data_IF_401021172247
#
_entry.id   IF_401021172247
#
_cell.length_a   1.000
_cell.length_b   1.000
_cell.length_c   1.000
_cell.angle_alpha   90.00
_cell.angle_beta   90.00
_cell.angle_gamma   90.00
#
_symmetry.space_group_name_H-M   'P 1'
#
loop_
_entity.id
_entity.type
_entity.pdbx_description
1 polymer ?
#
# COMPACT_ATOMS: atom_id res chain seq x y z
N UNK A 1 13.69 -0.97 17.26
CA UNK A 1 13.02 -2.09 16.26
C UNK A 1 13.89 -1.69 14.67
N UNK A 2 14.50 -2.76 14.10
CA UNK A 2 14.63 -2.78 12.95
C UNK A 2 14.35 -2.34 11.68
N UNK A 3 14.35 -2.05 10.19
CA UNK A 3 13.58 -2.12 9.26
C UNK A 3 12.64 -3.48 8.71
N UNK A 4 13.35 -4.77 9.06
CA UNK A 4 12.97 -5.56 9.19
C UNK A 4 11.75 -6.05 10.04
N UNK A 5 12.46 -5.73 11.20
CA UNK A 5 10.99 -6.50 12.15
C UNK A 5 9.58 -5.16 12.24
N UNK A 6 10.18 -4.30 11.51
CA UNK A 6 9.26 -3.14 11.27
C UNK A 6 8.31 -3.53 10.03
N UNK A 7 8.72 -3.79 8.96
CA UNK A 7 8.21 -3.97 7.66
C UNK A 7 7.21 -5.72 7.92
N UNK A 8 7.50 -6.93 8.73
CA UNK A 8 6.68 -8.10 9.37
C UNK A 8 5.90 -7.37 10.02
N UNK A 9 5.84 -6.48 10.79
CA UNK A 9 4.73 -5.82 11.68
C UNK A 9 3.48 -5.07 10.88
N UNK A 10 4.07 -4.14 10.05
CA UNK A 10 3.16 -3.79 9.20
C UNK A 10 2.28 -4.85 7.71
N UNK A 11 3.11 -5.78 7.86
CA UNK A 11 2.59 -6.31 6.81
C UNK A 11 1.41 -7.19 7.14
N UNK A 12 2.21 -8.12 8.84
CA UNK A 12 0.96 -8.54 9.74
C UNK A 12 -0.66 -7.78 10.02
N UNK A 13 -0.40 -6.48 10.36
CA UNK A 13 -1.48 -5.89 10.70
C UNK A 13 -1.94 -5.15 9.40
N UNK A 14 -1.64 -4.89 7.98
CA UNK A 14 -2.30 -4.56 7.08
C UNK A 14 -2.65 -5.69 6.70
N UNK A 15 -2.31 -6.76 6.38
CA UNK A 15 -2.53 -8.43 5.84
C UNK A 15 -4.10 -8.91 6.94
N UNK A 16 -3.63 -8.26 8.35
CA UNK A 16 -5.06 -9.24 9.43
C UNK A 16 -6.26 -8.07 9.21
N UNK A 17 -5.85 -6.60 8.73
CA UNK A 17 -6.87 -5.91 8.26
C UNK A 17 -7.34 -5.96 7.09
N UNK A 18 -6.91 -6.05 5.90
CA UNK A 18 -6.86 -6.07 4.82
C UNK A 18 -7.26 -7.67 3.79
N UNK A 19 -6.72 -8.22 3.97
CA UNK A 19 -7.01 -9.93 3.73
C UNK A 19 -7.68 -10.72 4.57
N UNK A 20 -8.54 -10.32 5.42
CA UNK A 20 -9.71 -10.56 5.89
C UNK A 20 -11.05 -9.79 5.12
N UNK A 21 -10.91 -8.70 4.06
CA UNK A 21 -11.92 -7.70 4.40
C UNK A 21 -12.65 -7.96 2.86
N UNK A 22 -13.54 -7.76 2.76
CA UNK A 22 -14.32 -8.23 1.39
C UNK A 22 -13.63 -7.76 0.38
N UNK A 23 -12.98 -6.55 0.58
CA UNK A 23 -12.83 -5.74 -0.52
C UNK A 23 -11.26 -6.01 -1.20
N UNK A 24 -10.60 -6.54 -0.23
CA UNK A 24 -9.26 -7.08 -0.86
C UNK A 24 -9.40 -7.90 -1.80
N UNK A 25 -7.92 -7.99 -2.80
CA UNK A 25 -7.64 -8.41 -4.41
C UNK A 25 -7.62 -10.14 -3.72
N UNK A 26 -7.82 -10.87 -4.24
CA UNK A 26 -7.16 -12.44 -4.39
C UNK A 26 -6.19 -12.47 -4.18
N UNK A 27 -4.81 -11.89 -4.63
CA UNK A 27 -3.73 -11.62 -4.08
C UNK A 27 -3.69 -11.56 -2.76
N UNK A 28 -3.48 -10.75 -2.05
CA UNK A 28 -3.13 -9.95 -0.52
C UNK A 28 -3.71 -11.21 0.07
N UNK A 29 -5.20 -11.83 -0.02
CA UNK A 29 -5.86 -12.98 0.65
C UNK A 29 -5.51 -14.32 0.99
N UNK A 30 -4.59 -14.10 -0.75
CA UNK A 30 -3.70 -15.77 -0.62
C UNK A 30 -2.42 -15.19 -0.21
N UNK A 31 -1.72 -14.00 -0.20
CA UNK A 31 -0.24 -13.95 0.50
C UNK A 31 -0.67 -13.83 2.03
N UNK A 32 -1.33 -13.23 2.37
CA UNK A 32 -2.21 -13.04 3.83
C UNK A 32 -2.14 -14.93 4.50
N UNK A 33 -3.12 -15.02 3.61
CA UNK A 33 -2.88 -17.18 3.99
C UNK A 33 -2.07 -17.90 4.15
N UNK A 34 -0.83 -17.55 3.54
CA UNK A 34 0.32 -18.43 3.28
C UNK A 34 1.16 -17.84 4.52
N UNK A 35 1.36 -17.05 4.38
CA UNK A 35 2.15 -16.06 6.07
C UNK A 35 1.12 -16.38 7.22
N UNK A 36 0.27 -16.50 7.45
CA UNK A 36 -0.76 -16.80 8.64
C UNK A 36 -0.07 -18.65 8.18
N UNK A 37 -0.09 -19.55 7.71
CA UNK A 37 -0.22 -21.13 7.76
C UNK A 37 1.32 -21.41 7.93
N UNK A 38 2.39 -20.55 7.25
CA UNK A 38 3.92 -20.40 7.41
C UNK A 38 3.98 -19.94 9.18
N UNK A 39 3.79 -18.88 9.88
CA UNK A 39 3.36 -18.59 11.12
C UNK A 39 2.75 -20.00 12.09
N UNK A 40 1.73 -20.65 11.50
CA UNK A 40 1.25 -21.88 12.51
C UNK A 40 2.30 -22.75 12.40
N UNK A 41 2.72 -23.35 10.71
CA UNK A 41 4.01 -24.40 11.02
C UNK A 41 5.17 -24.38 11.72
N UNK A 42 5.56 -23.06 11.47
CA UNK A 42 6.40 -22.68 12.56
C UNK A 42 6.78 -22.61 14.08
N UNK A 43 5.61 -21.93 14.47
CA UNK A 43 5.58 -21.81 15.65
C UNK A 43 4.45 -22.40 16.27
N UNK A 44 3.80 -23.00 15.59
CA UNK A 44 2.75 -24.27 16.40
C UNK A 44 1.34 -23.04 16.60
N UNK A 45 0.17 -23.45 16.79
CA UNK A 45 -1.42 -23.69 16.45
C UNK A 45 -1.52 -22.90 18.23
N UNK A 46 -1.04 -23.59 18.91
CA UNK A 46 -0.69 -23.39 20.60
C UNK A 46 -0.03 -21.83 20.84
N UNK A 47 1.72 -21.52 19.73
CA UNK A 47 1.78 -20.39 20.20
C UNK A 47 1.30 -19.45 20.98
N UNK A 48 1.81 -18.21 21.64
CA UNK A 48 1.22 -17.30 21.65
C UNK A 48 1.17 -16.52 20.99
N UNK A 49 2.46 -16.00 19.76
CA UNK A 49 2.84 -15.30 18.70
C UNK A 49 0.90 -16.12 17.11
N UNK A 50 0.79 -17.36 17.19
CA UNK A 50 -0.32 -17.55 16.34
C UNK A 50 -1.67 -17.30 16.83
N UNK A 51 -1.80 -17.23 18.28
CA UNK A 51 -2.74 -16.75 19.50
C UNK A 51 -3.14 -15.12 18.72
N UNK A 52 -2.18 -14.47 19.15
CA UNK A 52 -2.07 -13.39 18.92
C UNK A 52 -2.52 -12.72 17.70
N UNK A 53 -1.87 -13.38 16.72
CA UNK A 53 -2.26 -13.54 15.19
C UNK A 53 -4.12 -13.75 14.97
N UNK A 54 -4.47 -14.71 15.58
CA UNK A 54 -6.05 -15.31 15.56
C UNK A 54 -6.90 -13.57 16.29
N UNK A 55 -6.41 -13.38 17.61
CA UNK A 55 -6.77 -12.28 18.18
C UNK A 55 -7.06 -11.01 17.64
N UNK A 56 -6.08 -10.79 16.74
CA UNK A 56 -5.72 -9.76 15.92
C UNK A 56 -6.70 -9.49 14.68
N UNK A 57 -6.95 -10.78 14.18
CA UNK A 57 -8.03 -11.15 13.36
C UNK A 57 -9.15 -10.98 13.23
N UNK A 58 -9.99 -10.99 14.77
CA UNK A 58 -11.09 -11.10 15.32
C UNK A 58 -11.05 -9.45 15.68
N UNK A 59 -10.16 -8.47 16.08
CA UNK A 59 -10.23 -6.96 16.27
C UNK A 59 -9.36 -6.01 15.35
N UNK A 60 -8.92 -6.09 14.21
CA UNK A 60 -7.77 -5.62 13.80
C UNK A 60 -7.60 -4.62 14.12
N UNK A 61 -8.64 -3.76 14.40
CA UNK A 61 -8.49 -2.23 14.67
C UNK A 61 -8.14 -2.17 16.12
N UNK A 62 -7.85 -2.94 17.32
CA UNK A 62 -7.83 -2.68 18.43
C UNK A 62 -5.83 -2.34 18.90
N UNK A 63 -5.55 -1.15 18.92
CA UNK A 63 -4.43 -0.87 19.49
C UNK A 63 -3.40 -2.01 20.25
N UNK A 64 -4.44 -2.19 21.38
CA UNK A 64 -3.70 -3.49 22.09
C UNK A 64 -3.39 -4.73 21.63
N UNK A 65 -4.23 -5.20 20.50
CA UNK A 65 -3.82 -6.70 20.09
C UNK A 65 -2.76 -5.71 19.01
N UNK A 66 -2.72 -4.83 18.15
CA UNK A 66 -1.66 -4.70 17.92
C UNK A 66 -0.42 -4.58 18.30
N UNK A 67 0.09 -3.71 19.41
CA UNK A 67 0.82 -3.77 20.19
C UNK A 67 1.61 -4.74 20.57
N UNK A 68 0.71 -6.16 20.98
CA UNK A 68 0.25 -7.54 21.45
C UNK A 68 1.53 -8.35 20.71
N UNK A 69 1.34 -8.24 19.49
CA UNK A 69 1.35 -9.14 18.04
C UNK A 69 2.97 -8.29 17.50
N UNK A 70 3.24 -7.13 18.03
CA UNK A 70 4.72 -6.76 17.99
C UNK A 70 5.54 -7.29 18.54
N UNK A 71 5.11 -7.24 19.91
CA UNK A 71 6.00 -7.77 21.69
C UNK A 71 6.23 -9.43 20.66
N UNK A 72 5.45 -10.33 20.82
CA UNK A 72 5.31 -11.57 20.70
C UNK A 72 6.43 -12.15 19.30
N UNK A 73 5.95 -11.48 18.11
CA UNK A 73 6.97 -11.35 16.71
C UNK A 73 8.21 -11.09 17.28
N UNK A 74 9.07 -10.75 17.99
CA UNK A 74 10.17 -10.38 18.45
C UNK A 74 10.55 -11.28 19.58
N UNK A 75 9.50 -11.84 20.27
CA UNK A 75 9.79 -12.93 21.48
C UNK A 75 10.26 -13.97 21.01
N UNK A 76 9.09 -14.43 19.96
CA UNK A 76 9.27 -15.45 19.30
C UNK A 76 10.45 -15.64 18.17
N UNK A 77 11.06 -14.58 17.80
CA UNK A 77 12.02 -14.01 16.75
C UNK A 77 11.43 -14.84 15.38
N UNK A 78 10.43 -14.21 15.33
CA UNK A 78 9.90 -14.21 13.72
C UNK A 78 9.86 -13.49 13.05
N UNK A 79 11.01 -12.24 13.62
CA UNK A 79 12.19 -11.21 13.02
C UNK A 79 12.91 -11.16 12.63
N UNK A 80 13.29 -12.67 13.13
CA UNK A 80 14.60 -13.25 12.51
C UNK A 80 14.49 -14.12 11.52
N UNK A 81 13.41 -14.73 11.25
CA UNK A 81 12.73 -15.75 10.13
C UNK A 81 13.67 -15.32 8.67
N UNK A 82 13.85 -15.92 8.04
CA UNK A 82 13.85 -15.36 6.60
C UNK A 82 13.32 -15.99 5.63
N UNK A 83 12.32 -16.49 5.68
CA UNK A 83 10.79 -17.12 4.87
C UNK A 83 9.75 -16.23 5.43
N UNK A 84 10.09 -16.19 6.96
CA UNK A 84 8.42 -15.24 6.95
C UNK A 84 9.02 -14.04 7.13
N UNK A 85 9.94 -13.18 7.02
CA UNK A 85 10.28 -11.92 6.72
C UNK A 85 9.68 -11.92 5.15
N UNK A 86 10.64 -12.73 4.04
CA UNK A 86 10.26 -12.79 2.31
C UNK A 86 8.51 -12.83 2.26
N UNK A 87 7.82 -13.62 3.39
CA UNK A 87 6.67 -13.90 2.84
C UNK A 87 5.34 -12.31 3.60
N UNK A 88 6.00 -11.53 4.76
CA UNK A 88 5.45 -10.73 4.93
C UNK A 88 5.66 -9.03 4.12
N UNK A 89 7.13 -9.20 3.42
CA UNK A 89 7.27 -8.20 2.25
C UNK A 89 6.41 -8.58 1.42
N UNK A 90 6.21 -9.70 0.57
CA UNK A 90 5.79 -9.35 -0.07
C UNK A 90 4.02 -9.27 -0.20
N UNK A 91 3.76 -9.29 1.10
CA UNK A 91 2.55 -9.06 1.42
C UNK A 91 1.88 -7.69 1.55
N UNK A 92 3.45 -6.99 2.45
CA UNK A 92 3.22 -5.87 2.21
C UNK A 92 3.80 -5.02 1.24
N UNK A 93 4.35 -5.22 0.56
CA UNK A 93 4.12 -4.60 -1.17
C UNK A 93 3.32 -4.77 -1.76
N UNK A 94 2.17 -6.05 -2.08
CA UNK A 94 0.86 -6.31 -2.53
C UNK A 94 -0.07 -5.54 -1.61
N UNK A 95 -0.51 -4.92 -0.30
CA UNK A 95 -1.01 -4.53 0.48
C UNK A 95 -1.06 -2.75 -0.49
N UNK A 96 0.36 -2.13 -0.31
CA UNK A 96 0.90 -1.22 -1.16
C UNK A 96 0.31 -0.71 -2.61
N UNK A 97 0.49 -2.02 -3.32
CA UNK A 97 -0.44 -1.75 -4.41
C UNK A 97 -2.15 -1.61 -4.69
N UNK A 98 -2.70 -2.56 -3.21
CA UNK A 98 -3.47 -2.66 -3.52
C UNK A 98 -4.32 -1.56 -2.76
N UNK A 99 -4.04 -0.75 -2.25
CA UNK A 99 -4.68 0.99 -2.00
C UNK A 99 -4.93 1.50 -3.03
N UNK A 100 -5.60 2.09 -2.88
CA UNK A 100 -6.81 2.55 -4.15
C UNK A 100 -5.62 4.26 -4.48
N UNK A 101 -4.90 3.86 -5.66
CA UNK A 101 -4.20 5.42 -5.70
C UNK A 101 -5.43 6.91 -5.51
N UNK A 102 -4.37 7.39 -4.69
CA UNK A 102 -5.16 8.68 -3.91
C UNK A 102 -6.38 9.08 -4.83
N UNK A 103 -7.68 9.07 -4.42
CA UNK A 103 -8.78 9.34 -4.70
C UNK A 103 -8.47 11.15 -4.52
N UNK A 104 -8.45 11.70 -5.79
CA UNK A 104 -8.39 13.20 -5.93
C UNK A 104 -10.23 13.51 -6.41
N UNK A 105 -10.98 13.99 -5.57
CA UNK A 105 -11.86 14.54 -6.01
C UNK A 105 -11.70 16.62 -6.43
N UNK A 106 -12.26 16.43 -7.65
CA UNK A 106 -11.72 17.70 -8.72
C UNK A 106 -13.29 18.59 -8.95
N UNK A 107 -13.42 19.29 -8.50
CA UNK A 107 -14.44 20.22 -8.98
C UNK A 107 -13.83 21.57 -9.52
N UNK A 108 -14.52 21.05 -11.26
CA UNK A 108 -13.90 23.00 -11.90
C UNK A 108 -15.13 23.16 -12.21
N UNK A 109 -14.66 24.77 -12.37
CA UNK A 109 -16.38 25.65 -12.52
C UNK A 109 -15.27 26.43 -13.33
N UNK A 110 -15.93 27.19 -14.66
CA UNK A 110 -15.49 27.81 -15.45
C UNK A 110 -14.64 27.20 -16.57
N UNK A 111 -13.69 28.31 -17.32
CA UNK A 111 -12.65 27.73 -18.53
C UNK A 111 -11.39 27.04 -17.87
N UNK A 112 -11.43 26.41 -16.89
CA UNK A 112 -9.69 26.29 -16.32
C UNK A 112 -9.91 24.80 -17.03
N UNK A 113 -8.23 23.98 -16.38
CA UNK A 113 -8.71 22.76 -16.32
C UNK A 113 -8.01 21.94 -15.37
N UNK A 114 -7.91 20.42 -14.96
CA UNK A 114 -7.36 19.86 -14.24
C UNK A 114 -6.76 18.61 -14.35
N UNK A 115 -5.57 18.72 -14.38
CA UNK A 115 -4.31 17.55 -14.53
C UNK A 115 -4.05 16.70 -13.68
N UNK A 116 -4.40 15.40 -12.94
CA UNK A 116 -3.66 15.10 -12.27
C UNK A 116 -2.84 13.31 -12.76
N UNK A 117 -1.84 13.22 -11.83
CA UNK A 117 -1.12 12.06 -12.24
C UNK A 117 0.43 12.74 -12.25
N UNK A 118 1.39 11.49 -12.27
CA UNK A 118 2.63 12.09 -12.97
C UNK A 118 2.71 12.02 -14.54
N UNK A 119 3.19 13.19 -14.68
CA UNK A 119 3.38 14.01 -16.27
C UNK A 119 2.17 14.41 -16.45
N UNK A 120 1.07 14.40 -16.14
CA UNK A 120 -0.13 14.98 -16.34
C UNK A 120 0.10 17.08 -16.69
N UNK A 121 -0.35 17.14 -17.85
CA UNK A 121 -0.76 18.66 -18.29
C UNK A 121 -1.81 18.87 -18.49
N UNK A 122 -2.22 20.74 -18.59
CA UNK A 122 -3.76 20.69 -18.66
C UNK A 122 -3.29 22.24 -19.32
N UNK A 123 -4.22 22.54 -20.28
CA UNK A 123 -4.32 24.07 -20.18
C UNK A 123 -6.20 24.57 -20.13
N UNK A 124 -6.29 25.69 -19.63
CA UNK A 124 -7.77 26.29 -19.61
C UNK A 124 -7.93 26.89 -20.57
N UNK A 125 -9.33 27.53 -20.82
CA UNK A 125 -9.61 28.14 -21.80
C UNK A 125 -8.31 29.58 -22.05
N UNK A 126 -8.00 29.60 -23.61
CA UNK A 126 -6.92 29.94 -23.84
C UNK A 126 -5.63 29.95 -24.16
N UNK A 127 -5.81 29.00 -22.94
CA UNK A 127 -4.25 28.19 -22.82
C UNK A 127 -3.46 27.24 -23.87
N UNK A 128 -2.41 27.31 -23.82
CA UNK A 128 -1.46 26.39 -24.60
C UNK A 128 -0.59 25.76 -23.57
N UNK A 129 -0.74 24.13 -23.41
CA UNK A 129 0.33 23.75 -22.65
C UNK A 129 0.95 22.55 -23.43
N UNK A 130 2.25 22.46 -23.06
CA UNK A 130 2.76 21.71 -23.92
C UNK A 130 3.40 20.74 -22.79
N UNK A 131 3.40 19.46 -22.74
CA UNK A 131 4.00 18.60 -21.84
C UNK A 131 5.44 17.55 -22.35
N UNK A 132 6.30 17.21 -21.79
CA UNK A 132 7.70 16.30 -22.29
C UNK A 132 8.91 17.68 -22.76
N UNK A 133 9.51 16.94 -23.47
CA UNK A 133 10.69 17.82 -24.28
C UNK A 133 10.44 18.31 -25.64
N UNK A 134 10.53 19.44 -26.23
CA UNK A 134 9.93 19.96 -27.67
C UNK A 134 11.77 19.77 -28.07
N UNK A 135 11.80 18.96 -28.81
CA UNK A 135 12.61 18.48 -29.60
C UNK A 135 13.19 19.47 -31.05
N UNK A 136 12.43 20.58 -31.30
CA UNK A 136 12.81 21.16 -32.51
C UNK A 136 11.84 22.69 -32.19
N UNK A 137 12.32 23.61 -33.00
CA UNK A 137 11.55 24.97 -32.72
C UNK A 137 10.14 25.13 -32.81
N UNK A 138 10.08 26.02 -31.78
CA UNK A 138 8.06 25.95 -32.36
C UNK A 138 7.88 27.60 -33.32
N UNK A 139 7.32 27.61 -34.35
CA UNK A 139 7.46 28.15 -35.26
C UNK A 139 5.59 29.01 -34.97
N UNK A 140 5.83 29.99 -34.74
CA UNK A 140 4.16 31.49 -34.36
C UNK A 140 4.19 32.33 -35.28
N UNK A 141 3.66 31.84 -36.42
CA UNK A 141 2.86 32.48 -37.43
C UNK A 141 2.22 33.70 -36.72
N UNK A 142 2.65 35.35 -37.15
CA UNK A 142 1.87 36.34 -36.63
C UNK A 142 0.51 36.21 -36.15
N UNK A 143 -0.11 36.64 -35.60
CA UNK A 143 -1.64 37.57 -35.30
C UNK A 143 -0.90 38.54 -36.26
N UNK A 144 -1.97 38.40 -37.27
CA UNK A 144 -1.65 39.74 -37.99
C UNK A 144 -2.62 41.01 -37.64
N UNK A 145 -1.96 42.29 -37.26
CA UNK A 145 -2.64 43.16 -36.35
C UNK A 145 -3.42 43.79 -37.51
N UNK A 146 -4.57 43.96 -37.28
CA UNK A 146 -6.18 44.52 -37.72
C UNK A 146 -6.36 46.11 -37.24
#
# INVERSE_FOLDING_TARGET
MDPVTTALISGILGGAAGGVASEATGEVVRAYKNLRAMLMEKYGKDSILFRSLLSLEEKPESKNKQEGIAEDVVDCGADKNPEIQVAAKELLDLLKEAQPEAVYNATLNGGGAIAQGKGAVAAGAGGIAVGGNVGSEINMPGSEDD
#
